data_IF_354174931674
#
_entry.id   IF_354174931674
#
_cell.length_a   1.000
_cell.length_b   1.000
_cell.length_c   1.000
_cell.angle_alpha   90.00
_cell.angle_beta   90.00
_cell.angle_gamma   90.00
#
_symmetry.space_group_name_H-M   'P 1'
#
loop_
_entity.id
_entity.type
_entity.pdbx_description
1 polymer ?
#
# COMPACT_ATOMS: atom_id res chain seq x y z
N UNK A 1 -10.55 9.71 -15.55
CA UNK A 1 -9.70 8.78 -16.06
C UNK A 1 -8.73 10.01 -16.52
N UNK A 2 -8.91 10.79 -16.92
CA UNK A 2 -7.00 11.69 -17.54
C UNK A 2 -6.41 12.25 -16.30
N UNK A 3 -6.69 12.49 -14.86
CA UNK A 3 -6.21 13.02 -13.82
C UNK A 3 -5.28 11.76 -13.50
N UNK A 4 -5.67 10.37 -13.31
CA UNK A 4 -4.90 9.53 -12.89
C UNK A 4 -3.65 8.37 -14.00
N UNK A 5 -3.44 9.09 -14.85
CA UNK A 5 -2.82 8.00 -16.36
C UNK A 5 -1.75 8.74 -16.13
N UNK A 6 -1.17 9.93 -15.17
CA UNK A 6 0.30 10.23 -14.35
C UNK A 6 0.50 9.47 -13.48
N UNK A 7 -0.13 8.70 -12.55
CA UNK A 7 0.21 8.13 -11.86
C UNK A 7 -0.41 6.59 -11.82
N UNK A 8 0.56 5.33 -12.42
CA UNK A 8 0.10 3.45 -12.72
C UNK A 8 -0.73 3.46 -11.39
N UNK A 9 -0.29 3.36 -10.14
CA UNK A 9 -0.62 2.89 -9.09
C UNK A 9 -2.31 3.42 -8.90
N UNK A 10 -2.51 4.98 -9.20
CA UNK A 10 -3.79 5.29 -8.96
C UNK A 10 -4.37 5.23 -10.12
N UNK A 11 -3.80 5.08 -11.50
CA UNK A 11 -4.98 4.10 -12.95
C UNK A 11 -5.27 2.92 -12.38
N UNK A 12 -4.21 2.05 -11.65
CA UNK A 12 -4.98 0.54 -11.32
C UNK A 12 -5.93 0.85 -10.75
N UNK A 13 -5.45 1.38 -9.19
CA UNK A 13 -7.27 1.65 -8.14
C UNK A 13 -8.01 2.27 -8.90
N UNK A 14 -7.87 3.19 -9.70
CA UNK A 14 -9.42 3.41 -9.96
C UNK A 14 -10.07 3.04 -11.36
N UNK A 15 -9.41 2.43 -12.31
CA UNK A 15 -9.85 1.49 -13.12
C UNK A 15 -10.20 0.24 -12.61
N UNK A 16 -9.74 -0.18 -11.22
CA UNK A 16 -11.25 -1.43 -10.65
C UNK A 16 -12.65 -1.20 -10.38
N UNK A 17 -13.30 0.37 -10.18
CA UNK A 17 -14.42 1.09 -9.93
C UNK A 17 -14.54 2.07 -10.49
N UNK A 18 -14.65 1.33 -12.20
CA UNK A 18 -14.85 3.02 -12.69
C UNK A 18 -16.07 3.92 -12.51
N UNK A 19 -17.04 3.84 -12.15
CA UNK A 19 -17.76 4.56 -11.91
C UNK A 19 -17.81 5.10 -10.41
N UNK A 20 -16.64 5.16 -9.26
CA UNK A 20 -16.56 5.59 -8.19
C UNK A 20 -15.20 5.87 -8.19
N UNK A 21 -14.28 6.38 -9.43
CA UNK A 21 -12.81 6.17 -9.91
C UNK A 21 -12.41 7.87 -8.78
N UNK A 22 -13.08 8.48 -8.56
CA UNK A 22 -12.85 9.41 -7.77
C UNK A 22 -12.53 9.54 -6.16
N UNK A 23 -14.02 8.40 -5.71
CA UNK A 23 -13.48 8.14 -4.45
C UNK A 23 -12.67 6.82 -3.76
N UNK A 24 -12.15 6.12 -5.00
CA UNK A 24 -11.31 4.96 -5.14
C UNK A 24 -9.60 5.58 -5.23
N UNK A 25 -9.55 6.79 -6.03
CA UNK A 25 -8.22 7.65 -5.46
C UNK A 25 -8.58 8.35 -4.63
N UNK A 26 -9.07 8.96 -4.00
CA UNK A 26 -9.68 9.93 -2.62
C UNK A 26 -8.51 8.69 -1.20
N UNK A 27 -9.15 7.25 -1.66
CA UNK A 27 -9.26 6.20 -0.71
C UNK A 27 -7.59 5.90 -1.10
N UNK A 28 -7.29 5.49 -1.62
CA UNK A 28 -6.00 5.79 -2.27
C UNK A 28 -5.16 6.31 -1.17
N UNK A 29 -5.42 7.86 -1.43
CA UNK A 29 -4.33 8.93 -0.93
C UNK A 29 -4.44 8.34 0.80
N UNK A 30 -5.93 8.69 1.13
CA UNK A 30 -6.04 8.83 2.74
C UNK A 30 -5.03 7.45 3.25
N UNK A 31 -5.54 6.35 3.05
CA UNK A 31 -4.27 4.98 3.20
C UNK A 31 -2.67 5.56 3.31
N UNK A 32 -2.50 5.72 1.83
CA UNK A 32 -1.40 6.22 1.55
C UNK A 32 -0.60 7.29 2.65
N UNK A 33 -1.60 8.12 3.32
CA UNK A 33 -1.56 9.41 4.46
C UNK A 33 -0.84 8.41 5.75
N UNK A 34 -1.88 7.50 5.86
CA UNK A 34 -1.93 6.87 7.36
C UNK A 34 -1.05 6.08 7.24
N UNK A 35 -0.01 5.05 5.83
CA UNK A 35 0.49 4.30 5.92
C UNK A 35 1.84 5.24 6.29
N UNK A 36 1.88 6.65 5.92
CA UNK A 36 2.87 7.39 5.93
C UNK A 36 3.14 7.85 7.16
N UNK A 37 1.96 8.17 8.08
CA UNK A 37 2.25 8.38 9.28
C UNK A 37 2.33 7.08 10.41
N UNK A 38 2.33 6.08 10.25
CA UNK A 38 2.21 5.22 10.80
C UNK A 38 3.92 4.65 10.73
N UNK A 39 4.57 4.72 9.46
CA UNK A 39 6.02 4.98 8.91
C UNK A 39 7.10 5.78 9.68
N UNK A 40 6.69 7.11 9.69
CA UNK A 40 7.49 8.32 10.24
C UNK A 40 6.94 7.96 11.84
N UNK A 41 6.07 8.13 12.49
CA UNK A 41 5.98 7.15 13.41
C UNK A 41 6.86 5.87 14.38
N UNK A 42 6.52 4.86 13.86
CA UNK A 42 7.61 3.76 13.55
C UNK A 42 8.90 4.06 13.58
N UNK A 43 9.02 4.68 12.50
CA UNK A 43 10.90 4.91 12.18
C UNK A 43 11.66 6.25 13.31
N UNK A 44 10.45 7.28 13.95
CA UNK A 44 10.97 8.27 14.87
C UNK A 44 11.25 6.88 16.02
N UNK A 45 9.99 6.22 16.36
CA UNK A 45 9.99 5.62 17.69
C UNK A 45 11.92 4.96 17.73
N UNK A 46 12.11 4.23 16.35
CA UNK A 46 13.13 3.77 16.39
C UNK A 46 14.63 4.31 15.88
N UNK A 47 14.23 5.53 15.56
CA UNK A 47 15.28 6.57 15.28
C UNK A 47 16.01 7.08 17.13
N UNK A 48 14.85 7.10 17.76
CA UNK A 48 14.68 7.27 19.03
C UNK A 48 15.54 6.65 20.26
N UNK A 49 15.57 5.13 19.99
CA UNK A 49 15.84 3.98 20.75
C UNK A 49 17.30 3.50 20.41
N UNK A 50 16.92 3.55 19.45
CA UNK A 50 18.44 2.74 18.93
C UNK A 50 19.02 3.31 17.68
N UNK A 51 19.12 4.67 17.11
CA UNK A 51 19.57 5.57 16.27
C UNK A 51 19.54 5.16 14.88
N UNK A 52 20.01 5.71 13.70
CA UNK A 52 19.65 5.38 12.20
C UNK A 52 20.36 3.96 11.61
N UNK A 53 20.92 3.03 12.68
CA UNK A 53 21.46 2.24 12.17
C UNK A 53 20.18 0.99 12.06
N UNK A 54 19.45 0.52 12.39
CA UNK A 54 18.39 -0.50 12.69
C UNK A 54 17.36 0.19 11.56
N UNK A 55 17.18 1.70 10.81
CA UNK A 55 15.62 2.32 10.20
C UNK A 55 15.64 1.62 9.06
N UNK A 56 17.04 0.71 8.10
CA UNK A 56 17.04 0.23 6.96
C UNK A 56 16.33 -1.04 7.03
N UNK A 57 16.23 -1.67 8.18
CA UNK A 57 15.83 -3.15 8.60
C UNK A 57 14.39 -2.88 8.73
N UNK A 58 13.63 -1.73 9.78
CA UNK A 58 12.30 -1.61 9.96
C UNK A 58 11.56 -1.15 8.20
N UNK A 59 12.48 -0.48 7.06
CA UNK A 59 11.85 -0.60 5.93
C UNK A 59 11.65 -1.94 5.61
N UNK A 60 12.84 -2.53 5.55
CA UNK A 60 12.47 -4.20 4.89
C UNK A 60 11.23 -4.76 5.59
N UNK A 61 11.05 -5.02 7.00
CA UNK A 61 10.33 -5.28 7.40
C UNK A 61 8.71 -5.46 6.82
N UNK A 62 8.52 -3.92 6.61
CA UNK A 62 7.68 -3.12 6.14
C UNK A 62 7.60 -3.96 4.25
N UNK A 63 8.71 -3.94 3.83
CA UNK A 63 8.42 -4.61 2.83
C UNK A 63 8.23 -5.65 2.39
N UNK A 64 8.72 -6.77 3.19
CA UNK A 64 8.28 -8.45 3.29
C UNK A 64 6.86 -8.45 4.37
N UNK A 65 6.21 -7.76 4.57
CA UNK A 65 4.86 -7.01 4.99
C UNK A 65 4.20 -6.92 4.15
N UNK A 66 4.61 -6.36 2.84
CA UNK A 66 3.27 -5.97 1.77
C UNK A 66 3.41 -7.22 1.12
N UNK A 67 4.89 -7.62 0.64
CA UNK A 67 5.03 -9.32 -0.15
C UNK A 67 4.27 -10.56 0.27
N UNK A 68 3.82 -10.21 1.45
CA UNK A 68 3.27 -11.32 1.86
C UNK A 68 1.75 -11.00 1.77
N UNK A 69 1.15 -9.95 2.24
CA UNK A 69 -0.22 -9.31 2.15
C UNK A 69 -0.57 -9.20 0.08
N UNK A 70 0.46 -9.37 -0.52
CA UNK A 70 0.17 -9.39 -1.67
C UNK A 70 0.15 -11.06 -2.38
N UNK A 71 0.99 -11.75 -1.73
CA UNK A 71 0.28 -13.07 -2.37
C UNK A 71 -0.50 -13.66 -1.54
N UNK A 72 -1.08 -13.39 -0.43
CA UNK A 72 -2.69 -13.83 0.38
C UNK A 72 -3.65 -13.39 -0.65
N UNK A 73 -3.72 -11.88 -0.92
CA UNK A 73 -4.48 -11.51 -2.03
C UNK A 73 -4.60 -12.22 -3.31
N UNK A 74 -3.78 -12.05 -3.82
CA UNK A 74 -3.61 -13.39 -5.12
C UNK A 74 -3.62 -14.90 -4.93
N UNK A 75 -3.30 -15.00 -3.98
CA UNK A 75 -4.08 -16.74 -3.67
C UNK A 75 -5.48 -16.39 -3.27
N UNK A 76 -6.28 -15.90 -2.82
CA UNK A 76 -7.35 -15.29 -2.65
C UNK A 76 -8.51 -15.58 -3.91
N UNK A 77 -7.82 -14.81 -4.66
CA UNK A 77 -8.58 -14.09 -6.18
C UNK A 77 -8.23 -15.32 -6.80
N UNK A 78 -6.66 -16.18 -7.48
CA UNK A 78 -6.70 -17.51 -8.06
C UNK A 78 -7.81 -18.23 -7.52
N UNK A 79 -8.32 -18.42 -6.12
CA UNK A 79 -8.95 -19.57 -5.77
C UNK A 79 -10.56 -19.31 -6.40
N UNK A 80 -10.97 -17.71 -6.44
CA UNK A 80 -12.53 -17.35 -6.26
C UNK A 80 -12.44 -17.98 -7.95
N UNK A 81 -11.48 -17.31 -9.16
CA UNK A 81 -11.53 -17.75 -10.27
C UNK A 81 -11.49 -18.90 -10.93
N UNK A 82 -10.84 -19.76 -9.29
CA UNK A 82 -10.99 -21.56 -10.35
C UNK A 82 -12.65 -21.97 -9.82
N UNK A 83 -13.30 -21.18 -8.97
CA UNK A 83 -15.10 -21.69 -8.79
C UNK A 83 -16.08 -21.32 -9.63
N UNK A 84 -15.25 -20.55 -10.64
CA UNK A 84 -15.85 -20.09 -11.63
C UNK A 84 -16.18 -20.66 -12.79
#
# INVERSE_FOLDING_TARGET
MGNYLWNWEQYLVASSIPEAANFANGLFISLGNIGTTLGITLGGFMLNSVGVILLPFLGIIMLILTLVILFFRNRLISIELNEL
#
